data_IF_943065054804
#
_entry.id   IF_943065054804
#
_cell.length_a   1.000
_cell.length_b   1.000
_cell.length_c   1.000
_cell.angle_alpha   90.00
_cell.angle_beta   90.00
_cell.angle_gamma   90.00
#
_symmetry.space_group_name_H-M   'P 1'
#
loop_
_entity.id
_entity.type
_entity.pdbx_description
1 polymer ?
#
# COMPACT_ATOMS: atom_id res chain seq x y z
N UNK A 1 17.07 -12.40 -3.58
CA UNK A 1 17.86 -11.08 -2.43
C UNK A 1 16.37 -11.53 -1.14
N UNK A 2 17.21 -12.02 0.31
CA UNK A 2 16.51 -12.16 1.55
C UNK A 2 15.89 -11.17 2.08
N UNK A 3 14.95 -11.37 3.04
CA UNK A 3 13.78 -10.71 3.07
C UNK A 3 14.54 -9.60 3.88
N UNK A 4 15.73 -9.52 4.55
CA UNK A 4 16.32 -8.45 5.22
C UNK A 4 16.59 -7.66 4.26
N UNK A 5 17.74 -8.24 3.61
CA UNK A 5 18.27 -7.14 2.51
C UNK A 5 16.72 -6.56 1.42
N UNK A 6 15.79 -7.54 1.33
CA UNK A 6 14.87 -6.56 0.04
C UNK A 6 14.27 -5.32 1.56
N UNK A 7 14.52 -5.42 2.68
CA UNK A 7 13.85 -4.24 3.48
C UNK A 7 14.90 -3.14 3.71
N UNK A 8 16.08 -3.83 3.60
CA UNK A 8 16.96 -2.85 3.68
C UNK A 8 17.29 -1.45 2.25
N UNK A 9 17.29 -2.63 1.55
CA UNK A 9 17.33 -1.82 0.38
C UNK A 9 15.76 -0.69 0.07
N UNK A 10 14.78 -1.26 0.55
CA UNK A 10 13.25 -0.30 0.89
C UNK A 10 13.80 0.87 1.20
N UNK A 11 14.47 0.72 2.46
CA UNK A 11 14.46 2.12 3.39
C UNK A 11 15.79 3.30 2.52
N UNK A 12 16.86 2.22 1.82
CA UNK A 12 17.84 3.20 1.46
C UNK A 12 17.12 3.56 -0.10
N UNK A 13 15.79 3.33 -0.70
CA UNK A 13 14.85 4.34 -1.66
C UNK A 13 14.09 4.83 -0.85
N UNK A 14 13.90 5.23 0.29
CA UNK A 14 12.91 5.67 1.33
C UNK A 14 11.55 5.60 1.25
N UNK A 15 11.62 4.00 0.83
CA UNK A 15 10.02 3.79 0.94
C UNK A 15 9.61 2.76 2.00
N UNK A 16 8.83 2.93 2.84
CA UNK A 16 8.24 2.66 3.80
C UNK A 16 6.99 1.88 3.71
N UNK A 17 6.87 -0.14 3.99
CA UNK A 17 5.67 -0.68 3.85
C UNK A 17 4.72 -0.56 5.05
N UNK A 18 3.33 -0.59 4.77
CA UNK A 18 2.87 -0.42 5.91
C UNK A 18 1.38 -0.95 4.90
N UNK A 19 0.30 -1.56 6.53
CA UNK A 19 -0.78 -2.06 6.13
C UNK A 19 -2.03 -1.04 6.97
N UNK A 20 -3.01 -0.66 5.84
CA UNK A 20 -3.60 -0.20 6.28
C UNK A 20 -4.42 -0.95 7.31
N UNK A 21 -4.94 -2.72 7.21
CA UNK A 21 -5.60 -2.66 8.14
C UNK A 21 -4.80 -3.25 9.17
N UNK A 22 -5.01 -2.69 10.86
CA UNK A 22 -4.47 -3.60 11.48
C UNK A 22 -4.66 -4.91 12.46
N UNK A 23 -5.88 -5.35 12.27
CA UNK A 23 -6.39 -6.68 12.30
C UNK A 23 -7.71 -6.09 11.24
N UNK A 24 -8.06 -8.13 10.86
CA UNK A 24 -9.57 -7.67 10.17
C UNK A 24 -9.20 -9.95 10.01
N UNK A 25 -10.35 -10.21 10.49
CA UNK A 25 -10.74 -11.89 10.66
C UNK A 25 -11.56 -11.92 8.92
N UNK A 26 -10.34 -12.51 8.04
CA UNK A 26 -11.01 -12.90 6.82
C UNK A 26 -11.25 -14.81 6.64
N UNK A 27 -12.40 -14.97 6.32
CA UNK A 27 -13.23 -16.17 6.18
C UNK A 27 -12.71 -16.61 4.33
N UNK A 28 -11.76 -17.50 4.29
CA UNK A 28 -11.49 -17.47 2.45
C UNK A 28 -10.22 -16.18 2.25
N UNK A 29 -9.57 -16.50 0.98
CA UNK A 29 -9.28 -15.70 -0.12
C UNK A 29 -9.75 -14.41 -0.90
N UNK A 30 -11.54 -14.56 -0.50
CA UNK A 30 -12.04 -13.22 -0.92
C UNK A 30 -11.89 -12.17 -0.36
N UNK A 31 -11.66 -11.14 -0.66
CA UNK A 31 -11.89 -9.74 0.11
C UNK A 31 -13.06 -9.28 0.12
N UNK A 32 -14.26 -10.14 -0.18
CA UNK A 32 -15.68 -9.93 0.57
C UNK A 32 -16.05 -10.13 1.88
N UNK A 33 -14.92 -11.03 2.59
CA UNK A 33 -15.29 -11.63 3.64
C UNK A 33 -14.62 -10.67 4.77
N UNK A 34 -13.40 -9.95 4.53
CA UNK A 34 -13.09 -9.19 5.51
C UNK A 34 -14.20 -8.66 6.47
N UNK A 35 -14.76 -9.10 7.80
CA UNK A 35 -15.82 -8.61 8.81
C UNK A 35 -14.68 -8.17 10.06
N UNK A 36 -14.94 -7.04 11.14
CA UNK A 36 -14.22 -6.71 11.90
C UNK A 36 -13.24 -5.76 11.55
N UNK A 37 -13.33 -5.01 10.56
CA UNK A 37 -12.19 -3.88 10.03
C UNK A 37 -11.91 -3.37 10.51
N UNK A 38 -10.09 -3.05 11.81
CA UNK A 38 -9.37 -2.67 12.65
C UNK A 38 -8.50 -1.51 11.61
N UNK A 39 -8.69 -0.34 11.06
CA UNK A 39 -7.80 0.09 10.57
C UNK A 39 -6.91 0.88 10.98
N UNK A 40 -5.71 0.49 11.17
CA UNK A 40 -4.36 1.57 11.21
C UNK A 40 -4.67 3.19 11.50
N UNK A 41 -4.35 3.93 12.87
CA UNK A 41 -4.44 5.09 13.02
C UNK A 41 -3.43 5.87 11.95
N UNK A 42 -3.97 6.51 10.87
CA UNK A 42 -3.24 7.13 10.15
C UNK A 42 -2.77 8.17 10.04
N UNK A 43 -3.40 8.95 11.65
CA UNK A 43 -2.66 10.11 12.32
C UNK A 43 -0.89 9.89 12.38
N UNK A 44 -0.74 8.57 12.76
CA UNK A 44 0.42 7.72 13.46
C UNK A 44 1.55 8.20 12.21
N UNK A 45 0.87 8.33 10.97
CA UNK A 45 1.65 8.60 9.78
C UNK A 45 2.72 9.85 9.77
N UNK A 46 2.01 11.07 10.46
CA UNK A 46 2.73 12.35 10.79
C UNK A 46 3.49 12.39 11.79
N UNK A 47 3.73 11.15 12.76
CA UNK A 47 4.63 11.28 13.58
C UNK A 47 5.56 9.87 12.98
N UNK A 48 5.14 8.78 12.55
CA UNK A 48 6.33 7.79 12.09
C UNK A 48 7.03 8.21 10.70
N UNK A 49 6.86 8.99 9.96
CA UNK A 49 7.14 9.46 8.82
C UNK A 49 7.04 10.90 8.46
N UNK A 50 7.30 12.01 9.04
CA UNK A 50 7.32 12.98 9.10
C UNK A 50 7.63 13.35 7.15
N UNK A 51 8.71 13.21 6.78
CA UNK A 51 8.47 13.73 5.56
C UNK A 51 8.02 12.83 4.45
N UNK A 52 7.04 11.74 4.73
CA UNK A 52 6.09 11.02 3.30
C UNK A 52 5.29 12.20 3.14
N UNK A 53 5.17 12.37 1.67
CA UNK A 53 4.49 13.27 0.55
C UNK A 53 3.60 11.82 0.10
N UNK A 54 4.10 11.02 -0.62
CA UNK A 54 3.61 10.02 -1.05
C UNK A 54 2.80 9.02 -0.97
N UNK A 55 1.52 8.23 -0.85
CA UNK A 55 0.84 7.11 -0.70
C UNK A 55 0.22 6.41 -1.54
N UNK A 56 1.24 5.25 -1.39
CA UNK A 56 0.58 4.18 -2.52
C UNK A 56 0.07 3.20 -2.12
N UNK A 57 -1.43 2.92 -2.92
CA UNK A 57 -2.43 2.70 -2.21
C UNK A 57 -2.32 0.71 -2.89
N UNK A 58 -1.64 -0.87 -2.86
CA UNK A 58 -1.86 -1.94 -2.97
C UNK A 58 -3.44 -2.30 -3.29
N UNK A 59 -4.16 -2.02 -4.63
CA UNK A 59 -4.98 -2.70 -4.74
C UNK A 59 -6.30 -1.61 -4.66
N UNK A 60 -7.29 -2.14 -5.00
CA UNK A 60 -8.72 -1.64 -4.70
C UNK A 60 -9.17 -1.75 -3.37
N UNK A 61 -8.63 -2.64 -2.40
CA UNK A 61 -9.29 -3.06 -1.13
C UNK A 61 -8.72 -1.72 -0.30
N UNK A 62 -6.87 -1.54 -0.13
CA UNK A 62 -6.55 -0.49 0.24
C UNK A 62 -6.82 1.08 -0.15
N UNK A 63 -7.24 0.85 -1.50
CA UNK A 63 -7.40 2.34 -2.19
C UNK A 63 -8.56 2.86 -1.66
N UNK A 64 -9.74 2.11 -1.04
CA UNK A 64 -10.88 2.73 -0.12
C UNK A 64 -10.74 3.81 0.75
N UNK A 65 -9.42 3.97 1.18
CA UNK A 65 -9.08 4.91 1.53
C UNK A 65 -8.34 5.99 1.76
N UNK A 66 -7.88 5.86 0.27
CA UNK A 66 -7.49 7.04 -0.55
C UNK A 66 -8.05 8.24 -0.10
N UNK A 67 -9.30 8.68 -0.34
CA UNK A 67 -9.93 10.17 0.23
C UNK A 67 -9.42 10.30 1.63
N UNK A 68 -9.26 9.43 2.07
CA UNK A 68 -8.40 10.16 4.01
C UNK A 68 -7.02 10.44 3.72
N UNK A 69 -6.27 9.62 3.07
CA UNK A 69 -4.87 10.34 2.57
C UNK A 69 -5.06 11.50 2.69
N UNK A 70 -5.62 11.76 1.47
CA UNK A 70 -6.00 12.83 0.20
C UNK A 70 -5.66 13.76 1.25
N UNK A 71 -7.49 13.80 2.02
CA UNK A 71 -7.68 15.07 2.21
C UNK A 71 -6.57 15.43 3.88
N UNK A 72 -5.94 14.30 4.35
CA UNK A 72 -4.77 14.81 5.01
C UNK A 72 -3.40 15.43 4.79
N UNK A 73 -3.21 15.79 3.41
CA UNK A 73 -2.36 16.59 2.49
C UNK A 73 -1.55 15.69 1.73
N UNK A 74 -1.56 14.74 1.42
CA UNK A 74 -0.62 13.42 1.13
C UNK A 74 -1.14 13.49 -0.70
N UNK A 75 0.23 13.14 -0.99
CA UNK A 75 -0.23 12.87 -2.76
C UNK A 75 -0.52 11.32 -2.96
N UNK A 76 -1.73 10.67 -3.02
CA UNK A 76 -2.23 9.69 -3.37
C UNK A 76 -2.32 8.89 -4.66
N UNK A 77 -2.15 7.47 -4.50
CA UNK A 77 -1.99 6.97 -5.57
C UNK A 77 -3.13 5.17 -5.35
N UNK A 78 -3.64 4.89 -6.16
CA UNK A 78 -4.63 3.77 -6.33
C UNK A 78 -3.69 2.91 -7.18
N UNK A 79 -2.60 1.84 -6.68
CA UNK A 79 -2.05 1.19 -7.80
C UNK A 79 -2.95 -0.02 -7.99
N UNK A 80 -2.22 -1.47 -8.87
CA UNK A 80 -2.75 -2.57 -9.54
C UNK A 80 -2.15 -3.09 -8.01
N UNK A 81 -2.91 -4.58 -7.71
CA UNK A 81 -2.83 -5.52 -6.63
C UNK A 81 -1.18 -6.29 -6.82
N UNK A 82 -0.11 -6.12 -6.16
CA UNK A 82 1.36 -7.04 -6.49
C UNK A 82 0.52 -8.31 -6.21
N UNK A 83 -0.76 -8.68 -5.77
CA UNK A 83 -0.95 -10.46 -5.48
C UNK A 83 -0.70 -10.67 -7.06
N UNK A 84 -0.37 -12.92 -7.26
CA UNK A 84 -0.36 -12.91 -8.19
C UNK A 84 -1.51 -13.55 -8.73
N UNK A 85 -2.67 -13.09 -8.27
CA UNK A 85 -4.00 -13.31 -9.06
C UNK A 85 -4.70 -13.17 -10.02
N UNK A 86 -3.85 -11.37 -10.41
CA UNK A 86 -3.93 -10.75 -11.73
C UNK A 86 -3.27 -10.98 -12.56
N UNK A 87 -2.71 -12.40 -13.26
CA UNK A 87 -1.17 -12.61 -13.88
C UNK A 87 -1.73 -12.20 -15.31
N UNK A 88 -2.87 -12.01 -15.91
CA UNK A 88 -3.27 -11.29 -16.90
C UNK A 88 -1.93 -9.70 -17.92
N UNK A 89 -1.82 -9.13 -16.37
CA UNK A 89 -1.64 -7.58 -17.07
C UNK A 89 -0.55 -7.46 -16.09
N UNK A 90 0.71 -8.28 -16.07
CA UNK A 90 1.75 -7.78 -15.21
C UNK A 90 2.54 -7.01 -15.53
N UNK A 91 2.56 -6.64 -17.44
CA UNK A 91 3.60 -5.73 -17.82
C UNK A 91 3.29 -4.50 -17.66
N UNK A 92 1.84 -3.99 -17.80
CA UNK A 92 1.11 -2.55 -17.31
C UNK A 92 1.25 -2.58 -15.88
N UNK A 93 1.01 -3.18 -15.17
CA UNK A 93 1.35 -3.43 -14.05
C UNK A 93 2.61 -2.94 -13.38
N UNK A 94 3.67 -3.89 -14.20
CA UNK A 94 5.08 -3.07 -13.49
C UNK A 94 5.17 -1.70 -14.41
N UNK A 95 4.65 -1.49 -15.52
CA UNK A 95 4.93 -0.12 -15.81
C UNK A 95 4.07 0.95 -15.02
N UNK A 96 3.00 0.90 -14.34
CA UNK A 96 2.76 1.75 -13.35
C UNK A 96 3.14 1.72 -12.14
N UNK A 97 3.54 0.55 -11.85
CA UNK A 97 4.33 0.60 -9.88
C UNK A 97 5.91 0.91 -10.42
N UNK A 98 7.01 0.97 -11.64
CA UNK A 98 7.90 1.87 -12.05
C UNK A 98 7.49 3.14 -12.11
N UNK A 99 6.44 3.69 -12.98
CA UNK A 99 6.55 5.03 -13.00
C UNK A 99 6.09 5.71 -11.62
N UNK A 100 4.86 5.42 -11.12
CA UNK A 100 5.42 6.01 -9.27
C UNK A 100 6.27 5.86 -8.75
N UNK A 101 7.17 4.64 -8.30
CA UNK A 101 7.79 5.31 -8.02
C UNK A 101 9.55 5.91 -8.19
N UNK A 102 9.59 6.22 -9.34
CA UNK A 102 10.50 7.42 -10.12
C UNK A 102 10.06 8.57 -10.18
N UNK A 103 8.96 8.78 -9.51
CA UNK A 103 8.53 10.39 -9.37
C UNK A 103 8.97 10.74 -8.35
#
# INVERSE_FOLDING_TARGET
MDYETRLTTLKRHRIGLWDVFKAGKRKGSQDSNIREEEVNQFSELKEMAPELKKVFFNGKASGRYEPVLSAMGYETKVLPSSSGINRRNVKKRESEWENALKS
#
